data_IF_224785154737
#
_entry.id   IF_224785154737
#
_cell.length_a   1.000
_cell.length_b   1.000
_cell.length_c   1.000
_cell.angle_alpha   90.00
_cell.angle_beta   90.00
_cell.angle_gamma   90.00
#
_symmetry.space_group_name_H-M   'P 1'
#
loop_
_entity.id
_entity.type
_entity.pdbx_description
1 polymer ?
#
# COMPACT_ATOMS: atom_id res chain seq x y z
N UNK A 1 -4.84 0.30 -17.73
CA UNK A 1 -4.63 1.47 -17.97
C UNK A 1 -2.62 1.18 -17.34
N UNK A 2 -1.67 1.08 -17.73
CA UNK A 2 -0.68 1.54 -16.84
C UNK A 2 -0.29 3.23 -17.02
N UNK A 3 -0.13 3.67 -15.49
CA UNK A 3 -0.31 5.10 -15.35
C UNK A 3 1.50 5.42 -14.97
N UNK A 4 2.37 4.52 -14.61
CA UNK A 4 3.45 4.88 -14.19
C UNK A 4 4.37 3.24 -14.12
N UNK A 5 5.39 3.23 -15.17
CA UNK A 5 6.10 2.00 -14.63
C UNK A 5 7.78 2.65 -15.16
N UNK A 6 8.64 1.49 -13.64
CA UNK A 6 9.80 1.57 -13.93
C UNK A 6 10.60 0.21 -13.94
N UNK A 7 11.85 -0.04 -13.49
CA UNK A 7 12.55 -1.71 -13.78
C UNK A 7 11.61 -1.88 -12.24
N UNK A 8 11.81 -1.12 -11.18
CA UNK A 8 11.27 -1.60 -10.20
C UNK A 8 9.75 -1.10 -9.37
N UNK A 9 9.16 -0.45 -10.01
CA UNK A 9 7.57 0.00 -9.98
C UNK A 9 6.93 0.14 -11.00
N UNK A 10 5.71 -0.06 -10.55
CA UNK A 10 4.31 -0.11 -11.76
C UNK A 10 3.59 0.11 -11.16
N UNK A 11 2.18 1.23 -11.85
CA UNK A 11 1.33 1.78 -11.49
C UNK A 11 0.35 1.64 -12.42
N UNK A 12 -0.76 0.70 -11.69
CA UNK A 12 -1.85 0.54 -12.86
C UNK A 12 -3.31 0.94 -12.01
N UNK A 13 -4.28 1.05 -13.27
CA UNK A 13 -5.59 1.63 -12.98
C UNK A 13 -6.46 -0.09 -13.58
N UNK A 14 -6.87 -1.11 -12.83
CA UNK A 14 -7.51 -1.71 -13.74
C UNK A 14 -9.52 -1.80 -13.60
N UNK A 15 -9.80 -1.54 -14.62
CA UNK A 15 -11.47 -0.82 -15.11
C UNK A 15 -12.21 -1.96 -14.71
N UNK A 16 -11.77 -3.23 -14.72
CA UNK A 16 -12.72 -4.72 -14.31
C UNK A 16 -13.22 -4.47 -13.04
N UNK A 17 -11.87 -4.01 -12.32
CA UNK A 17 -12.28 -3.90 -10.42
C UNK A 17 -12.36 -2.57 -9.91
N UNK A 18 -12.17 -1.59 -10.41
CA UNK A 18 -12.16 -0.20 -10.33
C UNK A 18 -11.09 -0.06 -9.22
N UNK A 19 -9.67 -1.22 -9.28
CA UNK A 19 -9.01 -1.15 -8.46
C UNK A 19 -7.59 -0.10 -9.03
N UNK A 20 -6.83 0.63 -8.18
CA UNK A 20 -5.24 0.85 -8.37
C UNK A 20 -4.12 -0.04 -7.43
N UNK A 21 -3.58 -0.37 -8.78
CA UNK A 21 -2.50 -1.06 -8.11
C UNK A 21 -1.08 -0.68 -8.31
N UNK A 22 -0.25 -0.72 -6.90
CA UNK A 22 0.72 -0.22 -7.08
C UNK A 22 1.41 -1.77 -6.55
N UNK A 23 2.50 -1.63 -7.61
CA UNK A 23 3.39 -2.87 -7.16
C UNK A 23 5.06 -2.21 -7.12
N UNK A 24 6.09 -2.53 -5.83
CA UNK A 24 6.92 -1.85 -5.43
C UNK A 24 8.09 -3.18 -5.45
N UNK A 25 8.69 -3.32 -6.75
CA UNK A 25 9.76 -4.70 -6.40
C UNK A 25 11.22 -3.98 -6.11
N UNK A 26 11.65 -3.05 -5.89
CA UNK A 26 12.75 -2.51 -5.14
C UNK A 26 13.43 -3.30 -4.02
N UNK A 27 14.52 -3.91 -3.72
CA UNK A 27 15.08 -4.44 -2.90
C UNK A 27 14.94 -3.22 -1.57
N UNK A 28 14.87 -2.10 -1.58
CA UNK A 28 14.64 -1.41 -0.37
C UNK A 28 13.56 -0.37 -0.84
N UNK A 29 13.04 0.01 0.59
CA UNK A 29 12.01 1.04 0.63
C UNK A 29 12.77 2.33 0.65
N UNK A 30 13.11 3.19 -0.41
CA UNK A 30 13.93 4.09 -0.93
C UNK A 30 13.28 5.28 -0.81
N UNK A 31 13.48 6.25 -0.54
CA UNK A 31 12.72 7.93 -1.01
C UNK A 31 11.68 7.87 -2.21
N UNK A 32 11.91 7.00 -3.08
CA UNK A 32 11.18 6.53 -4.46
C UNK A 32 9.96 5.85 -4.56
N UNK A 33 9.89 4.98 -3.29
CA UNK A 33 8.15 4.90 -2.91
C UNK A 33 7.51 5.71 -2.21
N UNK A 34 7.93 6.80 -1.62
CA UNK A 34 6.94 7.73 -1.55
C UNK A 34 6.44 8.51 -2.14
N UNK A 35 7.20 9.29 -2.95
CA UNK A 35 7.15 9.61 -4.38
C UNK A 35 5.81 8.98 -5.43
N UNK A 36 5.91 7.68 -5.18
CA UNK A 36 5.79 6.77 -6.23
C UNK A 36 3.89 6.62 -5.31
N UNK A 37 3.79 6.01 -4.41
CA UNK A 37 2.67 6.36 -3.49
C UNK A 37 1.93 7.70 -3.68
N UNK A 38 2.57 8.51 -3.84
CA UNK A 38 1.59 10.27 -3.62
C UNK A 38 1.13 10.13 -5.09
N UNK A 39 2.35 9.51 -6.11
CA UNK A 39 1.12 9.39 -7.37
C UNK A 39 0.27 8.74 -7.56
N UNK A 40 0.36 7.65 -6.98
CA UNK A 40 -0.63 6.71 -6.70
C UNK A 40 -2.20 7.52 -6.45
N UNK A 41 -1.81 7.82 -4.73
CA UNK A 41 -2.63 8.68 -4.36
C UNK A 41 -3.54 9.70 -5.44
N UNK A 42 -2.83 10.44 -5.92
CA UNK A 42 -3.21 11.56 -7.10
C UNK A 42 -4.01 10.80 -8.22
N UNK A 43 -3.46 9.72 -8.74
CA UNK A 43 -4.04 8.91 -9.91
C UNK A 43 -5.56 8.83 -9.21
N UNK A 44 -5.07 8.23 -8.06
CA UNK A 44 -6.76 7.68 -7.66
C UNK A 44 -7.65 9.04 -7.43
N UNK A 45 -7.10 10.05 -7.00
CA UNK A 45 -8.14 11.42 -6.92
C UNK A 45 -8.70 11.44 -8.17
N UNK A 46 -7.86 11.90 -8.96
CA UNK A 46 -8.13 11.72 -10.73
C UNK A 46 -9.09 11.12 -11.09
N UNK A 47 -8.91 9.65 -11.00
CA UNK A 47 -9.72 9.17 -11.39
C UNK A 47 -10.90 8.39 -10.93
N UNK A 48 -11.44 9.05 -9.74
CA UNK A 48 -12.56 8.75 -8.84
C UNK A 48 -12.30 7.20 -8.47
N UNK A 49 -10.88 7.33 -7.75
CA UNK A 49 -10.91 5.63 -7.84
C UNK A 49 -10.58 5.66 -6.02
N UNK A 50 -11.30 4.44 -5.17
CA UNK A 50 -11.12 4.35 -3.91
C UNK A 50 -10.49 2.87 -2.93
N UNK A 51 -9.90 2.54 -4.30
CA UNK A 51 -8.81 1.01 -3.85
C UNK A 51 -7.90 1.00 -4.31
N UNK A 52 -6.73 0.73 -3.68
CA UNK A 52 -5.58 0.77 -3.72
C UNK A 52 -4.93 -0.74 -3.05
N UNK A 53 -4.52 -1.56 -4.21
CA UNK A 53 -3.57 -2.66 -3.90
C UNK A 53 -2.02 -2.30 -4.11
N UNK A 54 -1.55 -2.18 -2.75
CA UNK A 54 -0.52 -1.99 -2.75
C UNK A 54 0.39 -3.24 -2.43
N UNK A 55 1.26 -3.66 -3.67
CA UNK A 55 1.86 -4.94 -3.69
C UNK A 55 3.24 -4.85 -3.50
N UNK A 56 4.14 -4.82 -2.39
CA UNK A 56 4.85 -4.80 -1.70
C UNK A 56 5.85 -6.22 -1.53
N UNK A 57 5.76 -6.98 -1.84
CA UNK A 57 6.23 -8.33 -1.94
C UNK A 57 7.59 -7.91 -2.26
N UNK A 58 8.49 -8.26 -1.43
CA UNK A 58 9.80 -8.43 -1.68
C UNK A 58 10.61 -9.65 -2.63
N UNK A 59 11.51 -10.09 -3.49
CA UNK A 59 11.98 -10.89 -4.26
C UNK A 59 12.86 -10.76 -3.22
N UNK A 60 13.81 -10.27 -2.21
CA UNK A 60 14.58 -10.72 -1.58
C UNK A 60 14.63 -10.98 -0.04
N UNK A 61 15.17 -11.40 0.90
CA UNK A 61 14.58 -11.42 2.47
C UNK A 61 15.28 -10.08 2.63
N UNK A 62 14.41 -9.73 3.84
CA UNK A 62 14.74 -8.45 4.37
C UNK A 62 16.40 -8.88 5.07
N UNK A 63 17.17 -7.64 4.83
CA UNK A 63 18.51 -7.10 6.00
C UNK A 63 17.52 -6.49 7.15
N UNK A 64 18.08 -6.61 8.14
CA UNK A 64 17.97 -6.05 9.30
C UNK A 64 17.76 -4.48 9.06
N UNK A 65 18.35 -3.90 8.66
CA UNK A 65 18.65 -2.70 8.31
C UNK A 65 17.79 -1.92 7.00
N UNK A 66 16.87 -2.62 6.17
CA UNK A 66 15.88 -2.31 5.17
C UNK A 66 14.86 -2.29 5.45
N UNK A 67 14.35 -3.00 6.72
CA UNK A 67 13.22 -3.26 7.56
C UNK A 67 12.94 -1.97 8.39
N UNK A 68 12.98 -0.42 7.32
CA UNK A 68 12.75 0.54 7.97
C UNK A 68 10.83 0.19 7.85
N UNK A 69 10.08 0.69 8.99
CA UNK A 69 8.80 0.34 9.11
C UNK A 69 7.74 0.65 7.52
N UNK A 70 7.90 -0.41 6.59
CA UNK A 70 6.91 0.07 5.38
C UNK A 70 6.30 0.45 5.56
N UNK A 71 5.40 0.98 6.71
CA UNK A 71 4.09 1.88 7.00
C UNK A 71 4.50 2.62 7.30
N UNK A 72 5.65 3.70 7.70
CA UNK A 72 5.82 4.58 8.53
C UNK A 72 5.07 5.82 7.53
N UNK A 73 6.06 5.65 6.05
CA UNK A 73 5.52 6.46 4.86
C UNK A 73 4.01 6.56 4.16
N UNK A 74 3.61 5.13 4.73
CA UNK A 74 2.06 4.68 4.03
C UNK A 74 0.95 5.58 4.91
N UNK A 75 0.70 5.17 6.30
CA UNK A 75 0.40 6.29 7.23
C UNK A 75 0.71 7.60 7.17
N UNK A 76 2.19 8.11 6.80
CA UNK A 76 2.43 9.43 6.73
C UNK A 76 1.28 10.21 5.55
N UNK A 77 1.59 9.40 4.52
CA UNK A 77 0.35 10.21 3.60
C UNK A 77 -0.93 9.60 3.32
N UNK A 78 -1.51 8.81 4.58
CA UNK A 78 -2.83 9.17 4.44
C UNK A 78 -3.91 10.23 4.20
N UNK A 79 -4.43 10.03 3.29
CA UNK A 79 -5.28 11.82 3.18
C UNK A 79 -6.44 11.83 3.99
N UNK A 80 -5.51 13.53 4.46
CA UNK A 80 -6.40 13.89 5.89
C UNK A 80 -7.63 13.71 5.68
N UNK A 81 -8.63 14.17 4.56
CA UNK A 81 -9.51 14.04 4.38
C UNK A 81 -10.43 13.77 2.67
N UNK A 82 -10.81 12.71 2.71
CA UNK A 82 -10.93 11.85 0.90
C UNK A 82 -12.60 12.35 1.55
N UNK A 83 -13.34 12.35 0.47
CA UNK A 83 -14.99 12.63 0.33
C UNK A 83 -15.50 11.21 0.15
N UNK A 84 -14.84 10.26 -0.30
CA UNK A 84 -15.42 8.61 -0.07
C UNK A 84 -14.42 7.85 0.96
N UNK A 85 -14.83 6.85 1.25
CA UNK A 85 -13.32 5.60 2.13
C UNK A 85 -12.98 5.56 1.16
N UNK A 86 -11.55 5.20 1.51
CA UNK A 86 -10.44 4.98 0.67
C UNK A 86 -10.14 3.48 1.38
N UNK A 87 -9.79 2.51 0.33
CA UNK A 87 -9.64 0.93 0.97
C UNK A 87 -8.13 0.53 0.30
N UNK A 88 -7.35 0.66 1.08
CA UNK A 88 -5.10 -0.08 0.68
C UNK A 88 -5.58 -1.44 1.24
N UNK A 89 -5.66 -1.95 0.36
CA UNK A 89 -4.56 -3.56 0.99
C UNK A 89 -3.31 -3.40 0.48
N UNK A 90 -2.21 -3.84 1.39
CA UNK A 90 -0.93 -3.57 1.24
C UNK A 90 -0.35 -5.53 1.29
N UNK A 91 0.23 -5.93 0.14
CA UNK A 91 0.34 -7.52 -0.34
C UNK A 91 2.04 -7.31 0.56
N UNK A 92 2.24 -8.04 1.68
CA UNK A 92 3.41 -8.63 2.55
C UNK A 92 4.20 -9.58 1.58
N UNK A 93 5.43 -9.94 2.14
CA UNK A 93 5.48 -11.42 2.36
C UNK A 93 5.12 -11.82 3.94
N UNK A 94 5.62 -13.23 4.00
CA UNK A 94 5.17 -14.21 5.24
C UNK A 94 6.83 -12.97 6.57
N UNK A 95 7.28 -13.18 6.33
CA UNK A 95 8.57 -12.87 7.06
C UNK A 95 8.19 -11.33 7.51
N UNK A 96 8.27 -10.39 6.18
CA UNK A 96 7.80 -9.01 6.58
C UNK A 96 6.63 -8.82 6.83
N UNK A 97 5.44 -9.28 7.22
CA UNK A 97 4.04 -9.57 7.70
C UNK A 97 4.47 -9.99 9.57
N UNK A 98 5.35 -11.05 9.78
CA UNK A 98 5.94 -11.45 10.86
C UNK A 98 6.25 -10.04 11.53
N UNK A 99 7.44 -9.86 11.13
CA UNK A 99 8.32 -8.70 11.33
C UNK A 99 7.69 -7.29 11.84
N UNK A 100 6.44 -6.90 11.12
CA UNK A 100 5.52 -5.66 11.26
C UNK A 100 4.80 -5.76 12.25
N UNK A 101 4.59 -7.28 12.74
CA UNK A 101 3.29 -7.54 13.80
C UNK A 101 4.44 -7.66 15.07
N UNK A 102 5.70 -8.45 15.15
CA UNK A 102 6.38 -8.21 16.32
C UNK A 102 6.88 -6.76 16.95
N UNK A 103 6.99 -6.12 15.61
CA UNK A 103 7.27 -4.52 15.64
C UNK A 103 6.70 -3.63 16.02
N UNK A 104 5.03 -4.04 15.98
CA UNK A 104 3.49 -3.38 15.97
C UNK A 104 3.42 -2.60 17.54
N UNK A 105 3.88 -2.16 17.69
CA UNK A 105 3.29 -0.89 19.22
C UNK A 105 1.75 -0.59 18.73
N UNK A 106 1.24 -1.07 19.73
CA UNK A 106 -0.48 -0.31 19.72
C UNK A 106 -0.30 0.80 19.79
N UNK A 107 0.54 1.81 20.21
CA UNK A 107 0.59 3.44 20.23
C UNK A 107 0.17 4.09 19.07
N UNK A 108 0.21 3.28 17.71
CA UNK A 108 0.64 3.59 16.30
C UNK A 108 -1.33 3.39 15.87
N UNK A 109 -2.11 3.33 16.70
CA UNK A 109 -3.79 2.70 16.65
C UNK A 109 -4.57 4.14 16.96
N UNK A 110 -3.82 4.97 17.58
CA UNK A 110 -4.78 6.17 18.42
C UNK A 110 -4.68 7.25 17.89
N UNK A 111 -3.92 7.68 16.99
CA UNK A 111 -3.87 8.99 16.28
C UNK A 111 -4.12 9.54 14.96
N UNK A 112 -3.90 8.47 13.68
CA UNK A 112 -3.97 8.60 12.05
C UNK A 112 -4.59 8.00 11.29
N UNK A 113 -5.65 7.41 11.85
CA UNK A 113 -6.89 6.62 10.97
C UNK A 113 -7.63 7.70 10.51
N UNK A 114 -8.17 8.60 9.77
CA UNK A 114 -9.09 9.18 9.08
C UNK A 114 -10.06 8.39 9.14
N UNK A 115 -11.44 8.90 9.43
CA UNK A 115 -12.53 7.71 9.43
C UNK A 115 -12.61 6.86 8.81
N UNK A 116 -12.61 7.58 7.33
CA UNK A 116 -12.45 7.29 5.42
C UNK A 116 -11.14 6.38 5.36
N UNK A 117 -10.08 6.06 5.97
CA UNK A 117 -9.34 5.14 5.62
C UNK A 117 -9.10 4.07 6.02
N UNK A 118 -9.77 2.78 5.38
CA UNK A 118 -9.34 1.19 5.85
C UNK A 118 -8.11 0.35 5.22
N UNK A 119 -7.39 0.56 6.08
CA UNK A 119 -5.60 -0.24 5.81
C UNK A 119 -5.82 -1.49 6.37
N UNK A 120 -5.29 -2.42 5.26
CA UNK A 120 -5.17 -4.05 5.73
C UNK A 120 -4.37 -4.49 5.05
N UNK A 121 -3.52 -5.49 5.78
CA UNK A 121 -2.45 -6.44 5.72
C UNK A 121 -3.16 -8.04 4.97
N UNK A 122 -2.14 -8.08 3.72
CA UNK A 122 -2.19 -9.41 3.40
C UNK A 122 -1.07 -10.38 2.78
N UNK A 123 -0.53 -11.44 3.05
CA UNK A 123 0.07 -12.17 2.49
C UNK A 123 -0.60 -12.96 1.28
N UNK A 124 -1.35 -13.08 0.90
CA UNK A 124 -1.95 -13.36 0.00
C UNK A 124 -2.60 -12.72 -1.06
N UNK A 125 -2.13 -12.32 -2.35
CA UNK A 125 -3.12 -11.63 -3.55
C UNK A 125 -4.42 -11.74 -3.66
N UNK A 126 -5.16 -13.21 -3.45
CA UNK A 126 -6.52 -13.44 -3.50
C UNK A 126 -7.23 -12.71 -2.27
N UNK A 127 -6.74 -12.78 -1.14
CA UNK A 127 -7.86 -12.60 0.12
C UNK A 127 -7.70 -10.83 0.04
N UNK A 128 -6.42 -10.39 -0.89
CA UNK A 128 -6.66 -8.79 -0.75
C UNK A 128 -7.20 -8.41 -1.91
N UNK A 129 -7.43 -9.43 -3.09
CA UNK A 129 -8.49 -8.76 -4.11
C UNK A 129 -10.08 -9.17 -3.77
N UNK A 130 -10.10 -9.57 -2.79
CA UNK A 130 -11.43 -10.37 -2.44
C UNK A 130 -11.97 -9.39 -1.17
N UNK A 131 -11.20 -8.84 -0.34
CA UNK A 131 -11.38 -7.82 0.47
C UNK A 131 -11.49 -6.78 -0.11
N UNK A 132 -11.21 -6.26 -1.37
CA UNK A 132 -11.07 -5.38 -1.90
C UNK A 132 -12.33 -5.16 -2.51
N UNK A 133 -12.67 -6.00 -3.35
CA UNK A 133 -14.02 -6.56 -3.82
C UNK A 133 -15.23 -6.53 -3.06
N UNK A 134 -14.82 -6.49 -1.93
CA UNK A 134 -16.05 -6.89 -0.93
C UNK A 134 -16.96 -5.56 -0.42
N UNK A 135 -15.63 -4.54 -0.31
CA UNK A 135 -15.64 -3.06 0.04
C UNK A 135 -15.95 -2.00 -1.33
#
# INVERSE_FOLDING_TARGET
MILYQTPTVSLAYHAATATMQLQYAAASLAETFEKVYQLALEAMHNLGVDKLLLDLKRNAPPTDEDEEFLLAPILRYLPAQSARPLFIAALLSEGQYQHQMGCYSPSFDRTFAPQQVEFNYFTSRREATDWLGDN
#
